data_IF_352010664164
#
_entry.id   IF_352010664164
#
_cell.length_a   1.000
_cell.length_b   1.000
_cell.length_c   1.000
_cell.angle_alpha   90.00
_cell.angle_beta   90.00
_cell.angle_gamma   90.00
#
_symmetry.space_group_name_H-M   'P 1'
#
loop_
_entity.id
_entity.type
_entity.pdbx_description
1 polymer ?
#
# COMPACT_ATOMS: atom_id res chain seq x y z
N UNK A 1 -28.13 -21.34 14.04
CA UNK A 1 -27.18 -22.40 13.21
C UNK A 1 -27.33 -20.72 11.36
N UNK A 2 -28.72 -20.54 11.97
CA UNK A 2 -28.79 -19.00 10.69
C UNK A 2 -27.86 -18.29 10.46
N UNK A 3 -27.10 -17.68 12.08
CA UNK A 3 -26.24 -16.92 11.64
C UNK A 3 -25.07 -16.91 11.20
N UNK A 4 -24.44 -18.53 11.55
CA UNK A 4 -23.34 -18.87 11.02
C UNK A 4 -23.47 -19.30 9.13
N UNK A 5 -24.77 -19.79 9.10
CA UNK A 5 -24.64 -19.59 7.23
C UNK A 5 -24.35 -17.98 6.70
N UNK A 6 -24.88 -16.95 7.28
CA UNK A 6 -24.73 -16.02 6.43
C UNK A 6 -23.53 -15.86 5.97
N UNK A 7 -22.57 -15.87 7.73
CA UNK A 7 -20.94 -15.62 7.53
C UNK A 7 -20.09 -16.40 7.01
N UNK A 8 -20.85 -17.37 6.57
CA UNK A 8 -19.61 -18.48 5.33
C UNK A 8 -20.00 -18.05 4.50
N UNK A 9 -21.30 -17.84 4.01
CA UNK A 9 -21.60 -17.48 2.70
C UNK A 9 -20.78 -15.84 2.07
N UNK A 10 -20.75 -14.62 3.28
CA UNK A 10 -19.97 -13.86 2.98
C UNK A 10 -18.24 -13.92 2.92
N UNK A 11 -17.81 -15.09 3.57
CA UNK A 11 -16.42 -15.30 3.42
C UNK A 11 -16.54 -16.23 2.23
N UNK A 12 -17.17 -16.93 1.70
CA UNK A 12 -16.78 -17.43 0.81
C UNK A 12 -17.17 -16.80 -0.99
N UNK A 13 -17.86 -15.93 -0.52
CA UNK A 13 -17.62 -14.83 -1.68
C UNK A 13 -16.33 -13.54 -1.84
N UNK A 14 -15.92 -13.50 -0.93
CA UNK A 14 -14.62 -12.97 -0.79
C UNK A 14 -13.34 -14.01 -0.78
N UNK A 15 -13.55 -15.47 -0.96
CA UNK A 15 -12.61 -16.09 -1.21
C UNK A 15 -12.18 -16.39 -2.60
N UNK A 16 -13.51 -16.61 -3.49
CA UNK A 16 -13.29 -16.41 -5.31
C UNK A 16 -12.99 -15.04 -5.69
N UNK A 17 -13.32 -13.79 -5.00
CA UNK A 17 -12.99 -12.51 -5.26
C UNK A 17 -11.32 -12.47 -5.14
N UNK A 18 -10.55 -13.24 -4.09
CA UNK A 18 -9.60 -13.49 -3.90
C UNK A 18 -8.36 -14.43 -4.53
N UNK A 19 -9.43 -15.30 -4.91
CA UNK A 19 -8.52 -16.72 -6.12
C UNK A 19 -8.81 -15.74 -6.98
N UNK A 20 -9.43 -15.15 -7.60
CA UNK A 20 -9.46 -14.79 -8.74
C UNK A 20 -8.63 -13.44 -9.08
N UNK A 21 -8.23 -12.36 -8.22
CA UNK A 21 -7.08 -11.58 -7.93
C UNK A 21 -6.23 -11.21 -7.28
N UNK A 22 -5.52 -12.67 -7.15
CA UNK A 22 -4.92 -12.35 -6.07
C UNK A 22 -4.04 -13.99 -6.11
N UNK A 23 -5.33 -15.42 -6.32
CA UNK A 23 -4.13 -16.60 -5.62
C UNK A 23 -3.49 -17.14 -7.22
N UNK A 24 -4.67 -16.91 -8.27
CA UNK A 24 -4.37 -17.83 -9.34
C UNK A 24 -3.55 -16.60 -10.59
N UNK A 25 -3.07 -15.58 -9.84
CA UNK A 25 -2.24 -14.90 -10.99
C UNK A 25 -0.90 -14.55 -9.83
N UNK A 26 -1.17 -14.99 -8.88
CA UNK A 26 0.69 -15.10 -8.10
C UNK A 26 1.24 -16.25 -8.91
N UNK A 27 2.77 -15.52 -9.10
CA UNK A 27 3.43 -16.16 -9.84
C UNK A 27 4.01 -17.39 -9.32
N UNK A 28 3.86 -18.90 -10.10
CA UNK A 28 3.43 -19.95 -9.15
C UNK A 28 5.24 -20.71 -8.74
N UNK A 29 6.52 -20.03 -9.40
CA UNK A 29 7.81 -19.87 -8.63
C UNK A 29 8.53 -19.22 -7.87
N UNK A 30 7.87 -18.35 -7.72
CA UNK A 30 8.45 -17.07 -7.13
C UNK A 30 7.30 -16.23 -5.92
N UNK A 31 6.31 -16.83 -6.04
CA UNK A 31 5.05 -16.09 -5.08
C UNK A 31 4.42 -14.85 -5.25
N UNK A 32 5.86 -13.97 -6.14
CA UNK A 32 5.51 -12.72 -6.18
C UNK A 32 3.86 -11.97 -7.00
N UNK A 33 3.48 -11.11 -6.57
CA UNK A 33 2.06 -10.31 -7.55
C UNK A 33 2.77 -9.15 -8.30
N UNK A 34 2.24 -9.29 -9.27
CA UNK A 34 2.35 -8.16 -10.52
C UNK A 34 1.39 -6.59 -9.10
N UNK A 35 2.09 -5.19 -9.33
CA UNK A 35 1.18 -4.27 -9.06
C UNK A 35 0.13 -4.01 -9.31
N UNK A 36 -0.16 -4.56 -10.80
CA UNK A 36 -1.66 -4.49 -11.50
C UNK A 36 -1.98 -4.98 -12.53
N UNK A 37 -3.28 -5.86 -12.41
CA UNK A 37 -3.74 -6.37 -13.59
C UNK A 37 -4.02 -5.28 -14.92
N UNK A 38 -3.98 -5.77 -16.08
CA UNK A 38 -4.28 -4.48 -17.10
C UNK A 38 -5.63 -4.91 -18.16
N UNK A 39 -6.96 -4.18 -17.66
CA UNK A 39 -7.79 -4.44 -18.83
C UNK A 39 -7.87 -4.11 -20.26
N UNK A 40 -7.93 -5.47 -20.94
CA UNK A 40 -7.94 -5.27 -22.25
C UNK A 40 -6.78 -6.31 -23.07
N UNK A 41 -7.06 -6.04 -24.48
CA UNK A 41 -5.79 -6.91 -25.11
C UNK A 41 -4.24 -6.33 -25.51
N UNK A 42 -3.00 -7.08 -24.41
CA UNK A 42 -2.65 -6.27 -24.67
C UNK A 42 -1.64 -5.31 -22.90
N UNK A 43 -1.00 -6.11 -22.54
CA UNK A 43 0.03 -5.27 -21.82
C UNK A 43 0.75 -4.57 -22.68
N UNK A 44 1.15 -3.18 -22.56
CA UNK A 44 1.90 -2.15 -23.46
C UNK A 44 3.17 -3.04 -23.71
N UNK A 45 3.92 -3.31 -24.43
CA UNK A 45 5.05 -4.26 -24.76
C UNK A 45 6.35 -4.25 -23.57
N UNK A 46 6.24 -3.03 -23.11
CA UNK A 46 7.44 -2.72 -22.42
C UNK A 46 7.21 -2.88 -20.99
N UNK A 47 5.60 -2.82 -20.10
CA UNK A 47 5.24 -3.46 -18.90
C UNK A 47 6.09 -4.21 -18.76
N UNK A 48 7.45 -4.24 -17.94
CA UNK A 48 7.91 -5.14 -17.19
C UNK A 48 6.90 -5.70 -15.79
N UNK A 49 7.16 -7.27 -15.81
CA UNK A 49 6.54 -8.21 -14.83
C UNK A 49 7.25 -6.95 -13.51
N UNK A 50 7.16 -6.27 -12.53
CA UNK A 50 7.69 -6.11 -11.68
C UNK A 50 6.85 -6.42 -10.49
N UNK A 51 7.45 -6.49 -9.01
CA UNK A 51 6.87 -6.83 -8.01
C UNK A 51 8.01 -5.60 -7.06
N UNK A 52 6.93 -4.84 -6.55
CA UNK A 52 6.84 -3.97 -5.63
C UNK A 52 6.70 -4.55 -4.20
N UNK A 53 7.77 -4.30 -2.98
CA UNK A 53 7.70 -4.76 -1.82
C UNK A 53 6.10 -3.94 -1.46
N UNK A 54 5.98 -2.57 -1.45
CA UNK A 54 4.44 -2.19 -0.61
C UNK A 54 3.86 -2.87 -1.42
N UNK A 55 3.60 -2.97 -2.70
CA UNK A 55 2.13 -3.28 -3.39
C UNK A 55 2.07 -4.72 -2.83
N UNK A 56 2.89 -5.66 -2.75
CA UNK A 56 3.29 -7.25 -2.38
C UNK A 56 2.30 -7.36 -1.08
N UNK A 57 3.26 -6.71 -0.04
CA UNK A 57 2.40 -6.37 1.54
C UNK A 57 1.01 -6.16 1.50
N UNK A 58 0.77 -5.15 0.80
CA UNK A 58 -0.62 -4.78 0.79
C UNK A 58 -1.46 -5.47 0.33
N UNK A 59 -1.66 -6.06 -1.09
CA UNK A 59 -1.41 -6.97 -1.53
C UNK A 59 -2.11 -8.20 -1.00
N UNK A 60 -1.38 -9.17 -0.45
CA UNK A 60 -1.50 -10.26 0.24
C UNK A 60 -2.36 -9.33 1.96
N UNK A 61 -2.37 -8.98 2.46
CA UNK A 61 -3.19 -8.83 3.16
C UNK A 61 -4.66 -9.14 3.39
N UNK A 62 -5.43 -9.06 2.16
CA UNK A 62 -6.67 -9.84 1.89
C UNK A 62 -6.74 -10.92 2.24
N UNK A 63 -5.73 -11.98 1.30
CA UNK A 63 -5.62 -13.15 1.38
C UNK A 63 -5.46 -13.58 2.96
N UNK A 64 -4.73 -13.04 3.91
CA UNK A 64 -3.98 -13.28 5.13
C UNK A 64 -4.92 -13.26 5.89
N UNK A 65 -5.99 -11.73 5.89
CA UNK A 65 -7.15 -11.37 6.81
C UNK A 65 -8.54 -12.37 6.47
N UNK A 66 -8.44 -13.24 5.02
CA UNK A 66 -9.35 -13.89 5.23
C UNK A 66 -9.29 -15.37 5.78
N UNK A 67 -7.95 -15.86 5.57
CA UNK A 67 -7.64 -16.84 6.11
C UNK A 67 -7.97 -17.03 7.63
N UNK A 68 -7.60 -16.21 8.52
CA UNK A 68 -7.74 -16.16 9.35
C UNK A 68 -9.37 -16.32 9.98
N UNK A 69 -10.18 -15.48 8.73
CA UNK A 69 -11.90 -15.24 8.51
C UNK A 69 -11.80 -17.13 8.70
N UNK A 70 -11.40 -17.95 7.76
CA UNK A 70 -11.34 -19.09 7.95
C UNK A 70 -11.38 -20.23 8.89
N UNK A 71 -10.21 -19.83 9.43
CA UNK A 71 -9.75 -20.61 10.68
C UNK A 71 -11.07 -20.06 11.69
N UNK A 72 -11.39 -19.16 12.13
CA UNK A 72 -12.48 -19.08 13.09
C UNK A 72 -13.45 -19.90 13.08
N UNK A 73 -13.98 -20.74 11.93
CA UNK A 73 -15.10 -21.57 11.24
C UNK A 73 -14.37 -22.83 11.04
N UNK A 74 -13.21 -23.50 11.08
CA UNK A 74 -12.76 -24.69 10.48
C UNK A 74 -13.32 -25.64 11.87
N UNK A 75 -13.83 -25.65 12.75
CA UNK A 75 -14.17 -26.59 13.50
C UNK A 75 -15.77 -26.58 13.24
N UNK A 76 -15.97 -26.08 12.67
CA UNK A 76 -17.79 -25.80 11.88
C UNK A 76 -17.37 -26.36 10.92
N UNK A 77 -16.88 -26.17 9.91
CA UNK A 77 -17.07 -26.36 8.57
C UNK A 77 -15.49 -27.26 7.97
N UNK A 78 -16.43 -27.85 6.85
CA UNK A 78 -15.24 -28.41 6.09
C UNK A 78 -14.39 -27.15 4.88
N UNK A 79 -13.33 -26.55 5.16
CA UNK A 79 -13.03 -25.06 5.09
C UNK A 79 -11.58 -25.06 5.21
N UNK A 80 -11.09 -26.32 5.67
CA UNK A 80 -9.53 -26.14 6.02
C UNK A 80 -8.73 -26.20 4.86
N UNK A 81 -9.19 -26.79 3.75
CA UNK A 81 -8.19 -26.42 2.49
C UNK A 81 -8.32 -25.31 1.81
N UNK A 82 -9.42 -24.25 2.22
CA UNK A 82 -8.96 -22.99 1.95
C UNK A 82 -8.82 -22.50 2.38
N UNK A 83 -8.64 -22.23 3.73
CA UNK A 83 -7.72 -22.14 5.00
C UNK A 83 -5.76 -22.07 4.30
N UNK A 84 -5.81 -23.50 4.26
CA UNK A 84 -3.80 -23.66 3.72
C UNK A 84 -4.00 -23.29 2.90
N UNK A 85 -4.71 -23.03 1.71
CA UNK A 85 -4.28 -22.22 0.35
C UNK A 85 -3.95 -21.30 0.40
N UNK A 86 -4.74 -20.14 1.40
CA UNK A 86 -4.83 -18.91 1.69
C UNK A 86 -3.46 -18.53 2.36
N UNK A 87 -3.28 -19.36 3.50
CA UNK A 87 -2.01 -19.36 4.23
C UNK A 87 -0.82 -19.55 3.76
N UNK A 88 -1.09 -20.35 2.82
CA UNK A 88 0.26 -21.14 2.02
C UNK A 88 0.66 -19.53 1.09
N UNK A 89 -0.46 -19.32 -0.01
CA UNK A 89 -0.10 -18.24 -0.49
C UNK A 89 0.68 -17.05 -0.16
N UNK A 90 0.03 -16.64 1.18
CA UNK A 90 0.37 -15.87 2.20
C UNK A 90 2.07 -15.89 2.48
N UNK A 91 2.39 -16.65 3.26
CA UNK A 91 3.68 -17.50 3.18
C UNK A 91 4.61 -17.64 2.20
N UNK A 92 4.35 -18.19 1.09
CA UNK A 92 4.94 -17.96 -0.25
C UNK A 92 5.22 -16.26 -0.94
N UNK A 93 4.40 -15.56 -0.73
CA UNK A 93 4.93 -14.39 -1.23
C UNK A 93 5.35 -13.24 0.02
N UNK A 94 5.57 -13.38 1.43
CA UNK A 94 6.54 -12.94 2.42
C UNK A 94 8.01 -13.52 1.78
N UNK A 95 7.70 -15.08 2.18
CA UNK A 95 9.07 -15.56 2.09
C UNK A 95 9.87 -15.30 0.73
N UNK A 96 9.01 -14.73 -0.48
CA UNK A 96 10.09 -14.52 -1.89
C UNK A 96 10.30 -12.96 -1.54
N UNK A 97 9.70 -12.01 -1.15
CA UNK A 97 10.05 -10.52 -1.01
C UNK A 97 11.56 -10.68 0.02
N UNK A 98 11.52 -11.64 1.20
CA UNK A 98 12.50 -11.89 2.43
C UNK A 98 13.90 -12.08 1.13
N UNK A 99 13.46 -13.19 0.44
CA UNK A 99 14.70 -13.70 -0.58
C UNK A 99 14.97 -12.84 -1.49
N UNK A 100 14.28 -12.09 -2.16
CA UNK A 100 14.89 -10.77 -2.64
C UNK A 100 15.09 -10.16 -2.32
N UNK A 101 15.81 -8.96 -0.99
CA UNK A 101 15.86 -8.40 0.08
C UNK A 101 17.44 -9.17 0.37
N UNK A 102 17.10 -10.40 0.95
CA UNK A 102 18.13 -11.22 1.29
C UNK A 102 19.56 -11.27 0.40
N UNK A 103 19.37 -11.35 -1.10
CA UNK A 103 19.97 -11.92 -2.22
C UNK A 103 21.14 -9.68 -2.08
N UNK A 104 20.01 -9.18 -1.45
CA UNK A 104 21.15 -7.80 -1.35
C UNK A 104 21.54 -7.22 -0.03
N UNK A 105 21.81 -8.61 0.83
CA UNK A 105 22.34 -8.40 1.88
C UNK A 105 23.82 -7.58 2.29
N UNK A 106 25.07 -7.51 1.16
CA UNK A 106 26.05 -6.97 1.12
C UNK A 106 25.56 -5.25 0.85
N UNK A 107 24.72 -4.99 0.56
CA UNK A 107 24.14 -3.56 0.34
C UNK A 107 23.42 -3.31 1.64
N UNK A 108 22.52 -3.89 2.42
CA UNK A 108 22.28 -3.86 3.72
C UNK A 108 23.49 -3.13 4.85
N UNK A 109 24.35 -3.99 5.12
CA UNK A 109 25.55 -4.02 5.54
C UNK A 109 26.41 -2.69 5.48
N UNK A 110 26.52 -2.20 4.24
CA UNK A 110 26.88 -0.73 3.59
C UNK A 110 26.08 0.44 3.79
N UNK A 111 24.85 0.11 3.50
CA UNK A 111 23.80 1.32 4.00
C UNK A 111 24.09 1.68 5.60
N UNK A 112 23.86 0.36 6.57
CA UNK A 112 23.96 0.43 7.41
C UNK A 112 24.89 1.79 8.45
N UNK A 113 26.26 1.37 7.36
CA UNK A 113 27.58 2.47 7.92
C UNK A 113 27.53 3.74 7.07
N UNK A 114 26.55 4.14 6.07
CA UNK A 114 27.38 5.06 5.45
C UNK A 114 26.11 5.75 5.12
N UNK A 115 24.87 5.60 4.99
CA UNK A 115 23.39 5.81 4.86
C UNK A 115 23.47 6.26 3.51
N UNK A 116 24.26 6.03 2.19
CA UNK A 116 24.00 6.41 1.30
C UNK A 116 22.85 5.99 0.19
N UNK A 117 22.31 6.60 -0.32
CA UNK A 117 21.08 6.06 -1.17
C UNK A 117 22.07 5.12 -2.17
N UNK A 118 23.24 4.81 -2.67
CA UNK A 118 23.59 4.14 -3.78
C UNK A 118 23.45 2.66 -2.94
N UNK A 119 23.82 2.44 -1.69
CA UNK A 119 23.63 1.24 -1.00
C UNK A 119 21.80 0.79 -0.20
N UNK A 120 21.12 1.24 -0.64
CA UNK A 120 19.89 1.42 -0.25
C UNK A 120 19.38 0.11 -0.97
N UNK A 121 18.41 -0.54 -0.48
CA UNK A 121 17.49 -2.16 -0.76
C UNK A 121 17.00 -1.30 -1.93
N UNK A 122 16.99 -2.05 -2.96
CA UNK A 122 15.56 -1.92 -3.84
C UNK A 122 14.19 -2.54 -3.53
N UNK A 123 13.24 -1.71 -3.36
CA UNK A 123 11.60 -2.09 -3.07
C UNK A 123 11.37 -2.71 -4.18
N UNK A 124 12.02 -2.56 -5.51
CA UNK A 124 11.05 -3.53 -7.16
C UNK A 124 12.15 -4.73 -7.39
N UNK A 125 11.13 -5.48 -7.74
CA UNK A 125 11.91 -6.69 -8.23
C UNK A 125 11.33 -7.41 -9.52
N UNK A 126 12.02 -8.34 -9.91
CA UNK A 126 11.84 -8.93 -11.57
C UNK A 126 10.98 -9.95 -10.71
N UNK A 127 9.56 -10.57 -10.94
CA UNK A 127 8.43 -11.49 -10.71
C UNK A 127 8.76 -12.61 -11.10
N UNK A 128 9.40 -13.10 -12.29
CA UNK A 128 9.87 -14.06 -12.74
C UNK A 128 11.04 -14.99 -12.03
N UNK A 129 12.19 -14.35 -11.50
CA UNK A 129 13.52 -14.30 -10.90
C UNK A 129 14.01 -14.14 -9.58
N UNK A 130 13.18 -13.14 -9.05
CA UNK A 130 13.37 -12.37 -7.91
C UNK A 130 15.23 -11.45 -7.99
N UNK A 131 14.83 -10.89 -9.25
CA UNK A 131 16.06 -10.35 -9.83
C UNK A 131 15.76 -8.74 -9.37
N UNK A 132 17.31 -8.08 -9.58
CA UNK A 132 16.80 -6.34 -9.99
C UNK A 132 16.04 -6.06 -10.74
N UNK A 133 15.21 -4.92 -10.97
CA UNK A 133 14.49 -4.39 -11.24
C UNK A 133 15.37 -3.48 -12.75
N UNK A 134 16.22 -2.90 -12.21
CA UNK A 134 16.91 -1.60 -12.38
C UNK A 134 18.30 -1.46 -11.89
N UNK A 135 19.21 -0.42 -12.20
CA UNK A 135 20.62 -0.40 -11.61
C UNK A 135 20.03 0.91 -10.82
N UNK A 136 20.72 1.35 -9.71
CA UNK A 136 20.67 2.13 -8.53
C UNK A 136 20.32 3.62 -8.88
N UNK A 137 20.91 3.86 -9.90
CA UNK A 137 20.70 5.25 -10.80
C UNK A 137 19.31 5.25 -11.04
N UNK A 138 18.42 4.09 -11.29
CA UNK A 138 17.40 4.62 -12.52
C UNK A 138 16.25 4.87 -12.04
N UNK A 139 15.78 4.80 -10.72
CA UNK A 139 15.06 5.29 -9.89
C UNK A 139 15.32 5.33 -8.43
N UNK A 140 14.10 6.05 -7.69
CA UNK A 140 13.95 6.11 -6.16
C UNK A 140 13.79 5.10 -5.63
N UNK A 141 15.16 4.19 -5.49
CA UNK A 141 14.75 2.95 -4.77
C UNK A 141 14.91 2.61 -3.34
N UNK A 142 15.70 3.78 -2.95
CA UNK A 142 15.67 4.27 -1.26
C UNK A 142 14.23 4.63 -0.62
N UNK A 143 13.65 3.29 -0.29
CA UNK A 143 12.17 3.51 0.39
C UNK A 143 11.76 2.67 2.01
N UNK A 144 12.16 3.58 3.07
CA UNK A 144 12.29 3.06 4.34
C UNK A 144 10.67 2.39 4.61
N UNK A 145 9.68 3.48 3.70
CA UNK A 145 8.34 2.99 4.28
C UNK A 145 8.20 1.79 4.02
N UNK A 146 8.92 1.27 2.72
CA UNK A 146 8.62 -0.46 2.30
C UNK A 146 9.34 -1.54 3.30
N UNK A 147 10.26 -1.45 3.42
CA UNK A 147 10.78 -2.29 4.40
C UNK A 147 10.14 -1.87 5.36
N UNK A 148 9.77 -1.00 6.20
CA UNK A 148 9.34 -1.21 7.82
C UNK A 148 7.44 -1.33 7.33
N UNK A 149 7.17 -1.09 6.42
CA UNK A 149 5.62 -2.38 6.41
C UNK A 149 5.54 -3.09 6.12
N UNK A 150 6.73 -4.03 5.42
CA UNK A 150 7.01 -5.71 5.23
C UNK A 150 6.89 -6.29 6.52
N UNK A 151 8.11 -5.33 7.62
CA UNK A 151 8.66 -5.55 8.98
C UNK A 151 7.42 -5.79 9.88
N UNK A 152 6.81 -4.78 9.47
CA UNK A 152 4.99 -4.43 10.41
C UNK A 152 4.30 -5.83 10.28
N UNK A 153 3.74 -5.99 8.57
CA UNK A 153 3.39 -7.39 8.32
C UNK A 153 3.74 -8.36 8.71
N UNK A 154 5.12 -8.56 8.61
CA UNK A 154 5.32 -10.21 8.86
C UNK A 154 5.43 -10.13 10.11
N UNK A 155 5.93 -9.20 11.40
CA UNK A 155 5.56 -9.54 12.69
C UNK A 155 3.97 -10.14 12.76
N UNK A 156 3.05 -9.56 12.43
CA UNK A 156 1.45 -9.37 12.48
C UNK A 156 1.04 -10.77 11.79
N UNK A 157 1.72 -11.49 11.12
CA UNK A 157 1.70 -12.60 10.28
C UNK A 157 1.94 -13.45 11.36
N UNK A 158 3.39 -13.91 11.61
CA UNK A 158 3.93 -14.59 12.25
C UNK A 158 3.51 -14.68 13.63
N UNK A 159 2.94 -13.57 14.74
CA UNK A 159 1.77 -13.28 15.27
C UNK A 159 0.57 -14.32 15.14
N UNK A 160 0.33 -14.37 14.08
CA UNK A 160 -1.26 -14.94 14.09
C UNK A 160 -0.93 -16.25 13.36
N UNK A 161 -0.04 -17.14 13.96
CA UNK A 161 0.50 -18.23 14.08
C UNK A 161 1.09 -18.87 12.56
N UNK A 162 1.54 -18.10 11.73
CA UNK A 162 2.52 -18.26 10.29
C UNK A 162 3.89 -18.43 10.46
N UNK A 163 3.95 -19.56 10.07
CA UNK A 163 5.71 -19.94 9.94
C UNK A 163 6.21 -19.67 8.73
N UNK A 164 6.48 -17.69 8.41
CA UNK A 164 7.20 -17.03 7.40
C UNK A 164 8.83 -17.68 7.83
N UNK A 165 9.53 -17.59 8.90
CA UNK A 165 11.29 -17.66 8.99
C UNK A 165 11.51 -18.97 9.44
N UNK A 166 12.28 -19.50 8.63
CA UNK A 166 12.84 -20.65 8.62
C UNK A 166 14.15 -20.99 8.92
N UNK A 167 15.36 -20.17 8.70
CA UNK A 167 16.68 -20.76 9.21
C UNK A 167 17.20 -19.37 10.08
N UNK A 168 17.92 -19.56 10.77
CA UNK A 168 18.96 -18.35 11.22
C UNK A 168 19.73 -17.43 10.71
N UNK A 169 19.71 -17.61 9.47
CA UNK A 169 20.16 -16.62 8.62
C UNK A 169 19.08 -15.47 8.35
N UNK A 170 17.70 -16.51 8.12
CA UNK A 170 16.43 -14.91 7.58
C UNK A 170 16.40 -14.71 8.70
N UNK A 171 16.33 -15.36 10.36
CA UNK A 171 16.39 -14.30 11.70
C UNK A 171 17.42 -13.05 11.77
N UNK A 172 18.34 -13.66 11.59
CA UNK A 172 20.18 -12.85 11.52
C UNK A 172 19.44 -11.08 10.29
N UNK A 173 18.87 -12.00 9.30
CA UNK A 173 18.91 -10.73 8.42
C UNK A 173 17.72 -9.68 8.62
N UNK A 174 16.76 -10.29 9.05
CA UNK A 174 15.45 -9.87 9.76
C UNK A 174 16.13 -8.77 10.95
N UNK A 175 16.68 -9.13 11.51
CA UNK A 175 17.72 -8.12 12.52
C UNK A 175 18.33 -7.27 12.15
N UNK A 176 18.95 -7.12 10.92
CA UNK A 176 19.56 -6.43 9.81
C UNK A 176 18.74 -5.40 9.66
N UNK A 177 17.25 -6.06 9.11
CA UNK A 177 16.44 -4.62 8.35
C UNK A 177 16.29 -4.10 9.02
N UNK A 178 16.17 -4.36 10.96
CA UNK A 178 15.29 -3.61 11.54
C UNK A 178 16.53 -2.54 12.06
N UNK A 179 18.31 -2.92 12.17
CA UNK A 179 19.07 -1.91 12.00
C UNK A 179 19.11 -1.17 10.63
N UNK A 180 18.62 -1.61 9.72
CA UNK A 180 18.68 -0.78 8.47
C UNK A 180 17.67 0.71 8.17
N UNK A 181 16.90 0.37 9.27
CA UNK A 181 15.80 1.07 8.91
C UNK A 181 15.65 2.39 10.46
N UNK A 182 16.80 1.63 11.66
CA UNK A 182 16.74 2.51 12.90
C UNK A 182 16.85 4.03 13.00
N UNK A 183 17.81 4.40 11.50
CA UNK A 183 18.47 5.29 11.30
C UNK A 183 17.17 6.54 10.48
N UNK A 184 16.16 6.12 10.41
CA UNK A 184 14.42 6.81 9.39
C UNK A 184 14.69 8.43 9.88
N UNK A 185 14.55 8.44 10.84
CA UNK A 185 14.24 10.16 11.40
C UNK A 185 15.20 10.58 10.83
N UNK A 186 16.70 10.50 10.17
CA UNK A 186 17.56 11.52 9.88
C UNK A 186 17.81 11.10 8.33
N UNK A 187 17.42 9.67 7.95
CA UNK A 187 17.54 9.72 6.54
C UNK A 187 16.82 9.79 5.22
N UNK A 188 17.03 10.55 4.67
CA UNK A 188 15.96 11.19 3.50
C UNK A 188 15.78 10.24 2.87
N UNK A 189 14.60 10.21 2.26
CA UNK A 189 14.33 8.69 1.24
C UNK A 189 13.30 9.31 0.26
N UNK A 190 12.68 8.28 -0.71
CA UNK A 190 11.97 8.74 -1.58
C UNK A 190 10.45 8.12 -0.89
N UNK A 191 9.99 7.84 -0.60
CA UNK A 191 8.84 7.77 0.18
C UNK A 191 8.01 7.12 -0.48
N UNK A 192 6.61 6.97 -0.52
CA UNK A 192 5.61 5.83 -0.70
C UNK A 192 5.31 6.08 -2.37
N UNK A 193 5.39 7.66 -2.73
CA UNK A 193 5.01 7.89 -4.35
C UNK A 193 6.53 7.48 -4.91
N UNK A 194 8.26 7.00 -4.72
CA UNK A 194 8.82 6.96 -5.52
C UNK A 194 9.66 8.39 -6.09
N UNK A 195 9.01 9.14 -4.97
CA UNK A 195 9.28 10.88 -5.55
C UNK A 195 10.54 11.89 -4.70
N UNK A 196 10.79 11.39 -3.37
CA UNK A 196 11.15 11.84 -2.50
C UNK A 196 10.54 13.36 -2.44
N UNK A 197 11.06 14.46 -3.30
CA UNK A 197 10.22 15.82 -2.50
C UNK A 197 9.02 16.17 -3.20
N UNK A 198 8.23 16.82 -2.41
CA UNK A 198 6.86 17.23 -2.97
C UNK A 198 7.04 18.05 -3.77
N UNK A 199 8.15 18.67 -3.91
CA UNK A 199 8.48 19.51 -5.14
C UNK A 199 8.48 18.96 -6.32
N UNK A 200 8.98 17.46 -6.31
CA UNK A 200 9.19 16.77 -7.28
C UNK A 200 10.49 16.97 -8.31
N UNK A 201 11.33 17.34 -7.76
CA UNK A 201 13.04 17.39 -7.87
C UNK A 201 13.48 15.68 -8.09
N UNK A 202 12.33 14.78 -7.52
CA UNK A 202 13.61 13.55 -7.81
C UNK A 202 14.25 13.58 -6.50
N UNK A 203 14.80 14.18 -5.30
CA UNK A 203 15.56 14.26 -4.65
C UNK A 203 14.64 13.77 -3.32
N UNK A 204 15.83 12.91 -2.45
CA UNK A 204 15.73 11.95 -0.98
C UNK A 204 14.54 13.72 -0.22
N UNK A 205 13.56 13.13 0.62
CA UNK A 205 13.44 14.15 1.63
C UNK A 205 12.22 13.42 3.22
N UNK A 206 12.33 13.68 4.02
CA UNK A 206 12.51 13.13 5.19
C UNK A 206 11.17 13.05 5.06
N UNK A 207 10.27 11.99 4.69
CA UNK A 207 9.09 11.49 4.40
C UNK A 207 8.09 10.89 5.76
N UNK A 208 7.79 11.87 6.70
CA UNK A 208 6.46 11.53 7.36
C UNK A 208 5.89 10.42 7.54
N UNK A 209 5.75 9.36 6.56
CA UNK A 209 5.14 8.33 6.16
C UNK A 209 6.06 7.28 6.74
N UNK A 210 7.29 7.04 6.11
CA UNK A 210 8.58 6.71 6.19
C UNK A 210 8.58 6.51 7.88
N UNK A 211 9.15 7.34 8.04
CA UNK A 211 9.26 7.80 9.68
C UNK A 211 8.18 7.81 10.52
N UNK A 212 7.08 7.57 10.69
CA UNK A 212 6.29 6.84 11.41
C UNK A 212 5.61 5.38 10.84
N UNK A 213 5.99 5.36 10.00
CA UNK A 213 6.07 3.40 9.75
C UNK A 213 7.46 2.82 10.53
N UNK A 214 8.46 3.40 10.39
CA UNK A 214 9.89 2.99 10.95
C UNK A 214 9.53 2.98 12.56
N UNK A 215 9.27 4.48 13.31
CA UNK A 215 9.07 4.53 14.61
C UNK A 215 7.97 3.38 15.10
N UNK A 216 6.79 3.06 14.74
CA UNK A 216 5.94 2.34 14.92
C UNK A 216 6.39 0.94 15.17
N UNK A 217 7.31 0.36 13.75
CA UNK A 217 7.88 -0.48 14.11
C UNK A 217 9.07 -0.97 15.21
N UNK A 218 9.78 -0.20 15.55
CA UNK A 218 10.74 0.01 16.51
C UNK A 218 10.72 -0.13 17.69
N UNK A 219 9.39 0.87 17.99
CA UNK A 219 8.59 0.48 19.51
C UNK A 219 7.73 -0.68 19.80
N UNK A 220 7.29 -1.12 18.62
CA UNK A 220 6.88 -2.79 18.61
C UNK A 220 7.46 -4.08 18.71
N UNK A 221 9.00 -3.93 18.66
CA UNK A 221 10.17 -4.61 18.45
C UNK A 221 11.06 -4.65 19.91
N UNK A 222 11.29 -3.02 20.20
CA UNK A 222 11.79 -2.49 21.07
C UNK A 222 11.13 -2.40 22.75
N UNK A 223 11.98 -2.62 23.57
CA UNK A 223 11.59 -2.69 25.01
C UNK A 223 11.23 -1.30 24.66
N UNK A 224 10.24 -1.42 25.75
CA UNK A 224 9.12 -0.15 25.80
C UNK A 224 9.66 1.28 26.18
N UNK A 225 11.27 1.37 27.16
CA UNK A 225 11.88 2.05 27.87
C UNK A 225 13.15 2.70 26.72
N UNK A 226 13.28 2.31 25.94
CA UNK A 226 14.07 2.99 25.26
C UNK A 226 14.18 4.03 23.89
N UNK A 227 13.29 4.28 23.76
CA UNK A 227 12.92 4.96 23.06
C UNK A 227 12.60 6.70 23.14
N UNK A 228 12.81 7.08 23.10
CA UNK A 228 12.75 8.70 23.32
C UNK A 228 11.51 9.16 22.85
N UNK A 229 10.53 10.09 22.96
CA UNK A 229 9.27 10.23 22.60
C UNK A 229 9.22 11.34 21.20
N UNK A 230 9.48 10.52 20.27
CA UNK A 230 9.19 11.09 18.60
C UNK A 230 8.01 11.31 18.28
N UNK A 231 7.70 12.56 18.68
CA UNK A 231 6.35 13.23 18.32
C UNK A 231 6.40 13.71 16.97
N UNK A 232 5.78 13.02 16.26
CA UNK A 232 5.50 13.61 15.35
C UNK A 232 4.72 14.65 15.29
N UNK A 233 5.32 16.14 15.01
CA UNK A 233 5.10 17.52 14.78
C UNK A 233 4.88 18.01 13.53
N UNK A 234 3.80 18.39 13.16
CA UNK A 234 3.88 19.27 11.80
C UNK A 234 3.98 18.87 10.61
N UNK A 235 3.16 18.21 9.72
CA UNK A 235 3.44 18.05 8.86
C UNK A 235 3.18 19.27 8.01
N UNK A 236 4.47 19.71 7.54
CA UNK A 236 4.92 21.06 6.37
C UNK A 236 3.94 21.01 5.24
N UNK A 237 4.12 19.82 4.77
CA UNK A 237 2.67 19.45 3.47
C UNK A 237 1.85 18.33 3.35
N UNK A 238 0.51 18.56 3.46
CA UNK A 238 -0.65 17.78 3.63
C UNK A 238 -0.62 16.52 2.68
N UNK A 239 0.06 14.99 2.78
CA UNK A 239 -0.05 14.24 1.30
C UNK A 239 -1.72 13.06 2.10
N UNK A 240 -1.93 12.13 1.35
CA UNK A 240 -2.24 11.00 1.56
C UNK A 240 -1.96 9.97 2.15
N UNK A 241 -0.43 10.09 1.76
CA UNK A 241 0.02 8.92 2.39
C UNK A 241 0.33 9.13 3.90
N UNK A 242 -0.28 10.20 4.59
CA UNK A 242 -0.33 9.75 6.15
C UNK A 242 -1.21 9.42 6.31
N UNK A 243 -2.16 8.78 5.86
CA UNK A 243 -3.33 8.16 6.00
C UNK A 243 -2.91 6.76 6.73
N UNK A 244 -1.87 6.35 5.71
CA UNK A 244 -1.15 4.87 6.37
C UNK A 244 -0.55 4.84 7.39
N UNK A 245 -0.19 5.88 8.60
CA UNK A 245 0.75 6.13 9.58
C UNK A 245 -0.37 6.68 10.99
N UNK A 246 -1.86 7.61 10.30
CA UNK A 246 -2.87 7.97 11.05
C UNK A 246 -3.71 6.92 11.63
N UNK A 247 -3.82 5.46 10.69
CA UNK A 247 -4.44 4.70 11.11
C UNK A 247 -3.49 3.27 10.67
N UNK A 248 -4.56 2.52 10.02
CA UNK A 248 -3.87 1.60 9.60
C UNK A 248 -3.12 1.41 8.22
N UNK A 249 -1.73 1.14 8.37
CA UNK A 249 -1.16 -0.19 9.16
C UNK A 249 -0.75 0.33 10.65
N UNK A 250 0.24 1.33 10.45
CA UNK A 250 0.74 1.86 11.11
C UNK A 250 0.23 2.48 13.00
N UNK A 251 -0.77 2.94 13.22
CA UNK A 251 -0.75 3.78 13.82
C UNK A 251 0.11 5.05 14.76
N UNK A 252 1.41 5.75 13.98
CA UNK A 252 2.15 5.87 14.58
C UNK A 252 1.65 6.81 15.45
N UNK A 253 0.74 7.55 15.37
CA UNK A 253 0.66 9.36 16.21
C UNK A 253 -0.61 9.30 17.06
N UNK A 254 -0.24 9.49 18.35
CA UNK A 254 -0.62 9.42 19.29
C UNK A 254 -1.67 10.59 19.63
N UNK A 255 -1.05 11.61 19.20
CA UNK A 255 -1.81 12.63 19.98
C UNK A 255 -3.41 12.57 19.27
N UNK A 256 -4.60 12.60 19.71
CA UNK A 256 -5.80 12.69 19.56
C UNK A 256 -6.21 14.03 18.42
N UNK A 257 -5.43 15.44 19.20
CA UNK A 257 -6.00 16.25 18.39
C UNK A 257 -5.44 16.51 16.77
N UNK A 258 -3.99 16.31 17.07
CA UNK A 258 -3.06 16.17 15.83
C UNK A 258 -3.88 15.24 14.96
N UNK A 259 -4.08 13.93 15.33
CA UNK A 259 -4.86 12.58 14.02
C UNK A 259 -5.80 13.68 13.73
N UNK A 260 -6.56 14.46 14.17
CA UNK A 260 -7.83 14.95 13.62
C UNK A 260 -7.54 16.11 12.90
N UNK A 261 -6.94 16.59 13.30
CA UNK A 261 -6.24 18.21 12.55
C UNK A 261 -5.59 17.72 11.29
N UNK A 262 -5.16 16.82 11.20
CA UNK A 262 -4.38 16.27 10.21
C UNK A 262 -5.37 15.44 8.94
N UNK A 263 -6.55 14.54 9.54
CA UNK A 263 -7.33 13.89 9.11
C UNK A 263 -8.05 15.13 8.31
N UNK A 264 -8.79 15.80 8.64
CA UNK A 264 -9.56 16.90 8.68
C UNK A 264 -8.70 17.84 7.47
N UNK A 265 -7.56 18.43 7.42
CA UNK A 265 -6.79 18.83 6.60
C UNK A 265 -6.36 18.06 5.03
N UNK A 266 -6.11 16.47 5.35
CA UNK A 266 -5.96 15.40 4.18
C UNK A 266 -7.22 15.57 3.59
N UNK A 267 -8.19 15.86 4.05
CA UNK A 267 -10.21 15.20 3.61
C UNK A 267 -10.34 17.03 2.85
N UNK A 268 -10.48 17.99 3.66
CA UNK A 268 -10.12 19.16 2.81
C UNK A 268 -9.78 19.50 1.68
N UNK A 269 -8.62 19.13 1.73
CA UNK A 269 -7.37 19.77 0.84
C UNK A 269 -7.28 18.60 -0.46
N UNK A 270 -7.34 17.65 -0.08
CA UNK A 270 -6.97 16.16 -0.93
C UNK A 270 -8.28 15.59 -1.45
N UNK A 271 -9.62 15.40 -1.04
CA UNK A 271 -11.06 14.96 -1.53
C UNK A 271 -11.30 15.17 -2.35
N UNK A 272 -11.57 14.23 -4.02
CA UNK A 272 -12.24 14.40 -5.04
C UNK A 272 -13.42 13.16 -5.12
N UNK A 273 -14.04 13.98 -6.10
CA UNK A 273 -15.27 12.87 -6.35
C UNK A 273 -14.86 11.52 -6.16
N UNK A 274 -13.92 11.01 -7.21
CA UNK A 274 -13.57 9.16 -7.34
C UNK A 274 -12.48 9.23 -6.11
N UNK A 275 -11.87 10.08 -5.18
CA UNK A 275 -10.72 9.39 -4.40
C UNK A 275 -9.85 10.46 -3.85
N UNK A 276 -8.60 10.40 -2.85
CA UNK A 276 -7.93 11.52 -2.93
C UNK A 276 -6.94 12.03 -3.87
N UNK A 277 -6.51 13.20 -4.15
CA UNK A 277 -5.00 13.33 -4.62
C UNK A 277 -4.06 12.70 -3.76
N UNK A 278 -2.83 12.35 -4.45
CA UNK A 278 -1.97 12.05 -3.46
C UNK A 278 -1.45 13.07 -2.46
N UNK A 279 -0.88 14.30 -3.21
CA UNK A 279 -0.86 15.55 -2.61
C UNK A 279 -0.82 16.47 -3.77
N UNK A 280 -1.24 17.73 -3.05
CA UNK A 280 -0.95 18.88 -4.14
C UNK A 280 -0.69 19.01 -5.14
N UNK A 281 -1.15 19.80 -6.63
CA UNK A 281 0.00 20.11 -7.83
C UNK A 281 0.32 19.02 -8.39
N UNK A 282 0.39 17.85 -7.71
CA UNK A 282 1.01 16.12 -8.08
C UNK A 282 0.12 16.17 -9.91
N UNK A 283 1.11 15.91 -10.55
CA UNK A 283 1.47 15.69 -12.17
C UNK A 283 1.42 14.42 -12.35
N UNK A 284 1.66 13.48 -11.56
CA UNK A 284 1.47 12.26 -12.28
C UNK A 284 0.15 11.45 -13.07
N UNK A 285 1.00 11.28 -14.37
CA UNK A 285 -0.32 10.45 -15.07
C UNK A 285 -1.49 12.00 -15.75
N UNK A 286 -1.62 13.04 -15.09
CA UNK A 286 -1.77 13.68 -15.35
C UNK A 286 -1.12 15.00 -16.88
N UNK A 287 -2.20 15.17 -17.89
CA UNK A 287 -1.87 15.60 -19.10
C UNK A 287 -0.17 14.94 -19.65
N UNK A 288 0.60 14.69 -19.31
CA UNK A 288 1.38 13.81 -19.92
C UNK A 288 1.46 12.28 -19.62
N UNK A 289 1.31 11.13 -19.89
CA UNK A 289 1.58 10.10 -18.95
C UNK A 289 2.71 9.23 -18.69
N UNK A 290 3.57 10.33 -19.50
CA UNK A 290 5.26 9.50 -19.56
C UNK A 290 6.07 10.27 -19.00
N UNK A 291 6.29 11.59 -18.64
CA UNK A 291 6.94 11.77 -17.63
C UNK A 291 6.95 11.97 -16.15
N UNK A 292 8.27 11.72 -15.48
CA UNK A 292 7.66 11.16 -13.65
C UNK A 292 8.31 12.83 -13.11
N UNK A 293 9.41 13.66 -13.51
CA UNK A 293 9.72 14.91 -12.84
C UNK A 293 9.07 15.92 -13.41
N UNK A 294 8.92 17.16 -12.75
CA UNK A 294 8.57 18.44 -13.16
C UNK A 294 9.82 19.30 -12.90
N UNK A 295 9.24 20.76 -13.73
CA UNK A 295 10.59 21.89 -12.70
C UNK A 295 8.92 22.38 -11.72
N UNK A 296 9.31 23.17 -10.92
CA UNK A 296 8.56 23.95 -10.26
C UNK A 296 7.12 24.78 -10.39
N UNK A 297 8.13 25.69 -11.72
CA UNK A 297 7.19 26.56 -12.33
C UNK A 297 6.24 25.53 -12.93
N UNK A 298 6.41 24.36 -13.29
CA UNK A 298 5.16 23.58 -14.12
C UNK A 298 4.23 22.88 -13.24
N UNK A 299 4.31 22.87 -11.85
CA UNK A 299 3.95 22.50 -10.92
C UNK A 299 2.24 22.97 -10.96
N UNK A 300 2.12 24.43 -11.16
CA UNK A 300 1.17 25.24 -10.79
C UNK A 300 0.26 24.01 -12.12
N UNK A 301 0.41 24.15 -13.27
CA UNK A 301 -0.22 23.39 -14.10
C UNK A 301 -1.12 22.37 -13.61
N UNK A 302 -0.46 21.58 -12.87
CA UNK A 302 -1.22 20.28 -12.48
C UNK A 302 -2.62 20.67 -11.41
N UNK A 303 -2.69 22.07 -11.17
CA UNK A 303 -3.67 22.49 -9.86
C UNK A 303 -5.10 22.20 -10.54
N UNK A 304 -5.86 21.54 -9.60
CA UNK A 304 -7.01 20.94 -9.63
C UNK A 304 -7.16 20.14 -10.77
N UNK A 305 -6.33 19.85 -11.42
CA UNK A 305 -6.46 18.63 -12.70
C UNK A 305 -5.85 17.01 -12.13
N UNK A 306 -4.90 17.71 -11.05
CA UNK A 306 -4.41 15.81 -9.98
C UNK A 306 -5.65 15.06 -10.18
N UNK A 307 -4.72 13.49 -10.25
CA UNK A 307 -5.54 12.04 -10.22
C UNK A 307 -5.86 11.91 -8.87
N UNK A 308 -6.99 11.81 -9.17
CA UNK A 308 -7.67 11.10 -7.76
C UNK A 308 -7.61 9.75 -7.83
N UNK A 309 -7.09 9.39 -6.63
CA UNK A 309 -6.98 7.55 -6.46
C UNK A 309 -7.97 7.34 -5.38
N UNK A 310 -8.67 5.80 -5.31
CA UNK A 310 -9.68 5.74 -4.71
C UNK A 310 -9.61 4.68 -3.70
N UNK A 311 -8.01 4.25 -3.45
CA UNK A 311 -7.15 3.55 -2.50
C UNK A 311 -7.95 4.06 -1.38
N UNK A 312 -7.29 5.76 -1.30
CA UNK A 312 -7.52 6.26 0.08
C UNK A 312 -8.93 6.55 0.67
N UNK A 313 -9.91 6.37 -0.44
CA UNK A 313 -11.52 5.96 0.23
C UNK A 313 -11.04 4.74 1.34
N UNK A 314 -10.54 3.65 0.14
CA UNK A 314 -10.03 2.50 1.40
C UNK A 314 -9.71 2.62 2.58
N UNK A 315 -8.92 3.47 2.37
CA UNK A 315 -7.99 3.65 3.91
C UNK A 315 -9.43 4.29 4.88
N UNK A 316 -10.08 5.44 4.75
CA UNK A 316 -11.06 6.15 5.46
C UNK A 316 -11.93 5.14 6.12
N UNK A 317 -12.29 4.21 4.88
CA UNK A 317 -13.57 2.92 5.36
C UNK A 317 -12.55 2.08 6.88
N UNK A 318 -11.63 1.67 6.44
CA UNK A 318 -10.56 1.20 7.88
C UNK A 318 -10.31 1.88 8.06
N UNK A 319 -10.32 3.28 8.66
CA UNK A 319 -9.84 4.72 9.84
C UNK A 319 -11.02 4.14 10.52
N UNK A 320 -12.38 5.06 9.78
CA UNK A 320 -13.40 4.35 10.42
C UNK A 320 -14.21 3.33 11.13
N UNK A 321 -13.67 2.66 10.83
CA UNK A 321 -13.91 1.06 11.21
C UNK A 321 -13.12 0.85 13.02
N UNK A 322 -11.74 1.24 12.78
CA UNK A 322 -11.00 1.33 14.13
C UNK A 322 -11.31 2.15 14.89
N UNK A 323 -11.66 3.29 14.48
CA UNK A 323 -12.73 4.58 15.69
C UNK A 323 -13.61 4.38 15.76
N UNK A 324 -14.83 2.93 14.78
CA UNK A 324 -16.05 2.84 16.00
C UNK A 324 -16.35 3.92 15.14
N UNK A 325 -16.13 4.50 13.84
CA UNK A 325 -16.99 5.77 13.28
C UNK A 325 -17.88 5.16 12.48
N UNK A 326 -19.06 4.39 12.18
CA UNK A 326 -19.30 3.56 11.32
C UNK A 326 -20.06 4.46 10.48
N UNK A 327 -20.71 5.99 10.80
CA UNK A 327 -20.92 6.72 9.47
C UNK A 327 -20.23 6.97 8.56
N UNK A 328 -18.76 7.30 8.92
CA UNK A 328 -17.29 7.85 8.17
C UNK A 328 -17.58 6.66 7.12
N UNK A 329 -17.38 5.14 7.79
CA UNK A 329 -17.26 4.02 6.89
C UNK A 329 -18.41 3.66 5.81
N UNK A 330 -19.65 3.97 6.29
CA UNK A 330 -20.80 3.81 5.36
C UNK A 330 -20.68 4.77 3.98
N UNK A 331 -20.13 6.14 4.67
CA UNK A 331 -20.20 7.05 3.56
C UNK A 331 -19.16 6.95 2.96
N UNK A 332 -18.44 6.20 3.03
CA UNK A 332 -16.99 6.21 2.01
C UNK A 332 -17.05 4.78 1.76
N UNK A 333 -17.76 3.72 2.08
CA UNK A 333 -18.03 2.92 1.46
C UNK A 333 -18.92 2.84 0.07
N UNK A 334 -20.10 3.66 -0.09
CA UNK A 334 -21.19 4.32 -0.75
C UNK A 334 -20.39 5.16 -1.77
N UNK A 335 -19.42 6.13 -1.61
CA UNK A 335 -18.06 6.92 -2.52
C UNK A 335 -17.40 5.70 -3.42
N UNK A 336 -16.79 4.51 -2.68
CA UNK A 336 -15.77 3.50 -3.34
C UNK A 336 -16.79 3.07 -3.81
N UNK A 337 -18.27 2.53 -3.65
CA UNK A 337 -18.70 1.39 -4.26
C UNK A 337 -19.33 1.93 -5.89
N UNK A 338 -19.42 3.66 -5.92
CA UNK A 338 -19.42 4.27 -7.38
C UNK A 338 -18.54 4.36 -8.23
N UNK A 339 -17.17 4.03 -7.40
CA UNK A 339 -15.74 4.25 -8.82
C UNK A 339 -15.44 2.83 -8.86
N UNK A 340 -15.67 1.84 -8.22
CA UNK A 340 -15.39 -0.11 -8.51
C UNK A 340 -16.11 0.35 -10.13
N UNK A 341 -15.09 -0.89 -10.76
CA UNK A 341 -16.00 -1.28 -11.86
C UNK A 341 -15.72 -2.30 -12.45
N UNK A 342 -17.24 -3.08 -12.66
CA UNK A 342 -17.26 -4.45 -12.96
C UNK A 342 -16.15 -5.24 -13.65
N UNK A 343 -15.76 -6.61 -13.21
CA UNK A 343 -14.95 -7.20 -14.32
C UNK A 343 -15.35 -8.61 -13.78
N UNK A 344 -15.94 -9.34 -14.44
CA UNK A 344 -16.62 -10.62 -14.67
C UNK A 344 -16.87 -10.78 -13.37
N UNK A 345 -17.89 -10.17 -13.02
CA UNK A 345 -19.30 -10.49 -11.86
C UNK A 345 -18.41 -9.67 -10.90
N UNK A 346 -17.31 -9.51 -10.62
CA UNK A 346 -16.63 -8.70 -9.26
C UNK A 346 -16.38 -6.93 -9.02
N UNK A 347 -16.88 -6.64 -7.94
CA UNK A 347 -15.84 -4.91 -8.26
C UNK A 347 -14.78 -5.08 -7.94
N UNK A 348 -14.08 -4.48 -9.04
CA UNK A 348 -12.34 -3.83 -9.20
C UNK A 348 -12.62 -2.56 -9.00
N UNK A 349 -11.30 -2.18 -8.17
CA UNK A 349 -10.97 -0.85 -7.75
C UNK A 349 -9.58 -0.58 -8.74
N UNK A 350 -9.74 0.75 -9.70
CA UNK A 350 -8.61 0.82 -10.47
C UNK A 350 -7.39 2.00 -9.70
N UNK A 351 -6.59 1.92 -10.16
CA UNK A 351 -5.24 2.80 -9.63
C UNK A 351 -5.87 4.05 -9.43
N UNK A 352 -6.29 4.99 -10.53
CA UNK A 352 -7.11 6.35 -10.31
C UNK A 352 -7.80 6.68 -11.31
N UNK A 353 -8.04 7.71 -10.96
CA UNK A 353 -8.73 8.49 -11.68
C UNK A 353 -8.33 9.87 -12.52
N UNK A 354 -8.11 10.13 -13.65
CA UNK A 354 -7.92 11.06 -14.49
C UNK A 354 -9.27 12.13 -15.14
N UNK A 355 -8.45 13.78 -15.61
CA UNK A 355 -9.19 14.28 -16.47
C UNK A 355 -8.71 14.00 -17.72
N UNK A 356 -10.04 13.42 -18.91
CA UNK A 356 -9.23 13.28 -19.81
C UNK A 356 -8.62 14.52 -20.62
N UNK A 357 -7.70 14.27 -21.99
CA UNK A 357 -7.04 15.63 -22.27
C UNK A 357 -8.09 16.46 -22.91
N UNK A 358 -8.72 15.73 -23.49
CA UNK A 358 -10.04 16.66 -23.93
C UNK A 358 -10.96 18.06 -23.49
N UNK A 359 -10.33 17.39 -22.12
CA UNK A 359 -11.32 18.19 -20.75
C UNK A 359 -10.47 18.89 -20.15
N UNK A 360 -9.82 18.59 -19.93
CA UNK A 360 -8.16 19.62 -19.12
C UNK A 360 -8.69 21.22 -19.23
N UNK A 361 -8.78 21.97 -20.39
CA UNK A 361 -9.04 23.20 -20.36
C UNK A 361 -10.49 23.56 -19.69
N UNK A 362 -11.52 22.90 -20.23
CA UNK A 362 -13.14 23.22 -19.36
C UNK A 362 -12.50 22.78 -18.08
N UNK A 363 -12.01 21.74 -17.14
CA UNK A 363 -11.77 21.80 -15.74
C UNK A 363 -10.73 22.75 -15.27
N UNK A 364 -9.90 23.22 -15.48
CA UNK A 364 -9.24 24.51 -15.25
C UNK A 364 -10.21 25.52 -15.45
N UNK A 365 -11.21 25.83 -16.15
CA UNK A 365 -12.47 27.21 -15.72
C UNK A 365 -13.42 26.75 -14.74
N UNK A 366 -13.61 25.85 -14.54
CA UNK A 366 -14.20 25.12 -13.43
C UNK A 366 -13.93 23.96 -13.24
N UNK A 367 -13.22 23.58 -11.88
CA UNK A 367 -13.08 22.90 -11.34
C UNK A 367 -14.10 22.12 -10.27
N UNK A 368 -13.64 20.27 -10.41
CA UNK A 368 -14.63 19.61 -10.31
C UNK A 368 -15.60 19.37 -11.26
N UNK A 369 -15.59 19.82 -12.30
CA UNK A 369 -16.82 19.81 -13.21
C UNK A 369 -16.58 18.70 -14.07
N UNK A 370 -15.60 18.04 -14.08
CA UNK A 370 -15.34 17.49 -15.39
C UNK A 370 -15.11 15.92 -15.56
N UNK A 371 -16.42 14.92 -15.63
CA UNK A 371 -16.15 13.57 -15.33
C UNK A 371 -14.66 13.43 -16.12
N UNK A 372 -14.34 12.23 -14.94
CA UNK A 372 -12.95 11.31 -14.71
C UNK A 372 -13.07 9.97 -15.61
N UNK A 373 -11.97 9.99 -16.22
CA UNK A 373 -11.56 8.23 -16.80
C UNK A 373 -10.79 7.54 -15.73
N UNK A 374 -11.17 6.35 -15.60
CA UNK A 374 -10.13 5.22 -14.80
C UNK A 374 -8.78 4.82 -15.51
N UNK A 375 -7.65 4.65 -15.11
CA UNK A 375 -6.58 3.99 -15.68
C UNK A 375 -7.05 2.44 -15.99
N UNK A 376 -5.61 2.44 -17.34
CA UNK A 376 -5.87 0.67 -17.34
C UNK A 376 -5.44 -0.09 -16.40
N UNK A 377 -4.92 0.62 -15.51
CA UNK A 377 -4.25 -0.12 -14.26
C UNK A 377 -5.48 -1.08 -13.66
N UNK A 378 -6.49 -2.13 -13.55
CA UNK A 378 -7.60 -2.69 -13.37
C UNK A 378 -7.61 -4.07 -12.86
N UNK A 379 -7.77 -4.78 -12.07
CA UNK A 379 -7.61 -3.83 -10.97
C UNK A 379 -5.76 -3.92 -10.44
N UNK A 380 -5.89 -2.40 -10.26
CA UNK A 380 -4.77 -1.83 -9.28
C UNK A 380 -5.10 -2.93 -7.38
N UNK A 381 -3.76 -4.00 -7.35
CA UNK A 381 -4.09 -5.23 -6.58
C UNK A 381 -4.10 -4.58 -4.85
N UNK A 382 -2.63 -3.03 -5.21
CA UNK A 382 -3.14 -2.57 -3.86
C UNK A 382 -4.36 -2.13 -3.06
N UNK A 383 -4.83 -1.24 -4.21
CA UNK A 383 -6.73 -0.94 -4.29
C UNK A 383 -7.73 -2.04 -3.68
N UNK A 384 -7.48 -3.18 -4.21
CA UNK A 384 -8.39 -4.37 -4.05
C UNK A 384 -7.89 -4.92 -2.86
N UNK A 385 -7.24 -4.56 -2.74
CA UNK A 385 -6.50 -5.95 -1.11
C UNK A 385 -7.31 -5.12 -0.22
N UNK A 386 -6.81 -3.33 0.01
CA UNK A 386 -7.82 -2.89 1.04
C UNK A 386 -8.64 -2.87 1.22
N UNK A 387 -9.87 -2.40 -0.20
CA UNK A 387 -11.07 -2.59 -0.48
C UNK A 387 -11.94 -4.15 0.27
N UNK A 388 -10.88 -5.21 -0.06
CA UNK A 388 -11.38 -6.64 0.16
C UNK A 388 -11.15 -6.48 1.97
N UNK A 389 -10.26 -5.85 2.31
CA UNK A 389 -10.13 -6.00 3.84
C UNK A 389 -11.12 -4.74 4.20
N UNK A 390 -11.79 -3.57 4.29
CA UNK A 390 -12.53 -2.76 4.74
C UNK A 390 -13.82 -3.64 4.67
N UNK A 391 -14.41 -4.28 3.49
CA UNK A 391 -15.41 -4.69 3.54
C UNK A 391 -15.57 -6.02 4.29
N UNK A 392 -14.63 -6.70 4.55
CA UNK A 392 -14.44 -8.37 5.79
C UNK A 392 -14.50 -7.09 6.61
N UNK A 393 -13.86 -6.29 7.39
CA UNK A 393 -14.13 -5.50 8.40
C UNK A 393 -15.63 -5.34 8.75
N UNK A 394 -16.11 -4.58 7.61
CA UNK A 394 -17.32 -3.49 7.70
C UNK A 394 -18.37 -4.69 7.63
N UNK A 395 -18.81 -6.08 6.88
CA UNK A 395 -19.78 -6.72 6.63
C UNK A 395 -19.37 -8.28 7.33
N UNK A 396 -18.50 -8.26 7.82
CA UNK A 396 -18.06 -9.79 8.42
C UNK A 396 -17.73 -9.69 9.84
N UNK A 397 -17.47 -8.74 10.52
CA UNK A 397 -17.29 -8.36 11.83
C UNK A 397 -16.61 -9.61 12.53
N UNK A 398 -15.46 -9.70 12.79
CA UNK A 398 -14.38 -10.74 13.02
C UNK A 398 -14.43 -10.76 14.35
#
# INVERSE_FOLDING_TARGET
MTLNTSFLAKIEKYYFECKKFFIDIQNPVTGLLPSSLFNGTSKPENSANFAWIRDNVYSILCVWSLSIGYRKISDLYDVTHRCKELELATVKLMRSLLFCMMKQSEKVEMFKKTLDKSFALHAKYKIDNCGLAGGDADWGHLQIDAISLYLLALAQIISSGMEVIWSTEEVCFIQNLVYYIENAYCTPDYGIFERGDKTNHGLPELNASSIGMAKVLLESILPKESLSKVSLYFFQEVGASLLSILSFPAFAVENQDLLQLTRESIVTKLEGRYGLRRFLRDGHKTADPKRLHYEVNELKIFENIECEWPVFFAYLIVDGMFREDFEQAKDYMAKLKKVTVAIDGFEAVPELYYVPLEKVQAEYKNPKSQNRKYSLRLPHLWSQSLYIVSRLLYEVEF
#
